data_IF_191338348413
#
_entry.id   IF_191338348413
#
_cell.length_a   1.000
_cell.length_b   1.000
_cell.length_c   1.000
_cell.angle_alpha   90.00
_cell.angle_beta   90.00
_cell.angle_gamma   90.00
#
_symmetry.space_group_name_H-M   'P 1'
#
loop_
_entity.id
_entity.type
_entity.pdbx_description
1 polymer ?
#
# COMPACT_ATOMS: atom_id res chain seq x y z
N UNK A 1 37.99 27.12 -19.62
CA UNK A 1 36.97 26.27 -19.04
C UNK A 1 36.01 26.02 -19.84
N UNK A 2 35.70 25.25 -20.14
CA UNK A 2 34.51 25.54 -21.48
C UNK A 2 33.51 24.59 -20.45
N UNK A 3 32.46 24.80 -19.99
CA UNK A 3 30.97 24.32 -18.91
C UNK A 3 30.37 23.96 -20.67
N UNK A 4 30.24 22.71 -20.82
CA UNK A 4 29.46 22.23 -21.70
C UNK A 4 27.91 22.11 -21.29
N UNK A 5 27.31 22.90 -21.10
CA UNK A 5 25.58 22.16 -21.51
C UNK A 5 25.38 21.43 -21.83
N UNK A 6 25.17 20.29 -21.05
CA UNK A 6 24.57 18.82 -21.36
C UNK A 6 22.97 18.85 -21.70
N UNK A 7 22.27 19.91 -22.46
CA UNK A 7 20.96 20.22 -22.72
C UNK A 7 20.13 17.96 -23.03
N UNK A 8 19.89 17.72 -22.29
CA UNK A 8 19.05 16.58 -22.54
C UNK A 8 17.76 16.79 -22.93
N UNK A 9 17.56 16.89 -24.02
CA UNK A 9 16.41 17.14 -24.79
C UNK A 9 15.75 15.58 -24.67
N UNK A 10 15.69 15.00 -23.83
CA UNK A 10 14.30 14.13 -23.56
C UNK A 10 13.24 14.44 -23.93
N UNK A 11 12.75 14.44 -25.31
CA UNK A 11 11.28 14.69 -26.03
C UNK A 11 10.16 13.34 -25.59
N UNK A 12 10.26 13.79 -23.95
CA UNK A 12 9.32 12.62 -23.20
C UNK A 12 7.78 12.43 -24.65
N UNK A 13 7.64 11.24 -24.54
CA UNK A 13 6.40 11.35 -25.40
C UNK A 13 5.46 11.70 -24.57
N UNK A 14 4.28 12.34 -24.97
CA UNK A 14 3.61 12.72 -24.24
C UNK A 14 2.83 10.89 -23.70
N UNK A 15 1.97 11.16 -22.39
CA UNK A 15 2.04 10.31 -21.45
C UNK A 15 -0.01 10.19 -21.75
N UNK A 16 -0.30 8.75 -22.23
CA UNK A 16 -1.76 8.78 -22.54
C UNK A 16 -2.45 8.52 -21.28
N UNK A 17 -3.24 9.06 -21.13
CA UNK A 17 -4.62 8.15 -19.59
C UNK A 17 -4.46 7.01 -19.61
N UNK A 18 -3.94 6.14 -20.63
CA UNK A 18 -4.41 4.41 -20.72
C UNK A 18 -3.10 4.15 -20.03
N UNK A 19 -1.49 4.85 -21.15
CA UNK A 19 -0.28 4.29 -20.51
C UNK A 19 -0.46 5.11 -18.92
N UNK A 20 -0.92 5.48 -18.09
CA UNK A 20 -0.94 6.13 -16.95
C UNK A 20 -1.58 5.24 -16.12
N UNK A 21 -2.57 4.95 -16.52
CA UNK A 21 -3.45 4.06 -15.83
C UNK A 21 -2.45 2.52 -16.04
N UNK A 22 -2.56 1.97 -16.58
CA UNK A 22 -1.46 0.70 -17.08
C UNK A 22 -0.26 0.86 -15.98
N UNK A 23 0.32 2.13 -15.90
CA UNK A 23 1.60 2.04 -14.39
C UNK A 23 1.19 2.15 -13.60
N UNK A 24 -0.33 2.60 -13.27
CA UNK A 24 -0.19 2.54 -11.60
C UNK A 24 -1.35 1.48 -11.74
N UNK A 25 -1.73 0.60 -11.88
CA UNK A 25 -1.88 -1.00 -11.84
C UNK A 25 -0.91 -1.78 -11.71
N UNK A 26 0.12 -1.46 -12.41
CA UNK A 26 1.01 -2.28 -12.26
C UNK A 26 2.08 -2.28 -11.07
N UNK A 27 2.38 -0.67 -10.68
CA UNK A 27 3.18 -0.20 -9.17
C UNK A 27 2.26 -0.25 -8.27
N UNK A 28 1.27 -0.35 -8.18
CA UNK A 28 0.20 0.42 -7.26
C UNK A 28 0.37 -0.82 -6.11
N UNK A 29 0.82 -0.77 -5.10
CA UNK A 29 0.91 -1.12 -3.62
C UNK A 29 -0.48 -1.77 -2.70
N UNK A 30 -1.15 -0.77 -3.08
CA UNK A 30 -2.78 -1.24 -2.72
C UNK A 30 -3.03 -2.79 -3.54
N UNK A 31 -3.19 -2.46 -4.42
CA UNK A 31 -3.74 -4.09 -5.36
C UNK A 31 -2.80 -4.92 -4.83
N UNK A 32 -1.86 -5.20 -5.06
CA UNK A 32 -0.29 -6.02 -4.47
C UNK A 32 -1.24 -6.72 -2.85
N UNK A 33 -1.35 -5.97 -1.97
CA UNK A 33 -1.82 -5.83 -0.50
C UNK A 33 -3.09 -6.76 -0.33
N UNK A 34 -3.80 -6.43 -1.07
CA UNK A 34 -4.86 -6.82 -1.25
C UNK A 34 -5.05 -8.03 -1.92
N UNK A 35 -4.62 -7.94 -2.79
CA UNK A 35 -3.93 -9.99 -3.72
C UNK A 35 -3.27 -10.47 -2.84
N UNK A 36 -2.65 -9.85 -2.06
CA UNK A 36 -2.16 -11.21 -0.62
C UNK A 36 -2.98 -11.51 0.28
N UNK A 37 -4.02 -10.27 0.84
CA UNK A 37 -4.68 -10.57 1.52
C UNK A 37 -5.92 -11.60 0.85
N UNK A 38 -6.19 -11.65 -0.27
CA UNK A 38 -7.45 -12.85 -1.03
C UNK A 38 -6.54 -14.09 -0.66
N UNK A 39 -4.79 -14.00 -0.99
CA UNK A 39 -4.38 -15.34 -0.84
C UNK A 39 -4.63 -15.71 0.53
N UNK A 40 -3.90 -15.08 1.17
CA UNK A 40 -4.22 -15.16 2.76
C UNK A 40 -5.51 -15.70 3.25
N UNK A 41 -6.33 -15.44 2.62
CA UNK A 41 -8.30 -15.58 3.23
C UNK A 41 -8.20 -17.07 2.38
N UNK A 42 -7.76 -17.75 1.23
CA UNK A 42 -7.38 -18.60 0.84
C UNK A 42 -7.25 -19.80 1.73
N UNK A 43 -5.58 -19.54 2.04
CA UNK A 43 -4.71 -20.17 3.12
C UNK A 43 -5.65 -20.17 4.53
N UNK A 44 -6.85 -19.29 4.78
CA UNK A 44 -7.56 -19.54 6.05
C UNK A 44 -8.97 -20.50 5.80
N UNK A 45 -9.73 -20.36 4.54
CA UNK A 45 -10.58 -21.78 4.28
C UNK A 45 -9.84 -22.87 4.49
N UNK A 46 -8.43 -23.21 3.83
CA UNK A 46 -7.67 -24.35 3.98
C UNK A 46 -7.66 -24.80 5.43
N UNK A 47 -6.93 -23.91 6.11
CA UNK A 47 -6.75 -24.09 7.85
C UNK A 47 -7.97 -24.35 8.27
N UNK A 48 -9.42 -23.58 7.87
CA UNK A 48 -10.77 -23.42 8.87
C UNK A 48 -11.24 -25.45 8.51
N UNK A 49 -10.64 -25.94 6.90
CA UNK A 49 -10.82 -27.59 6.34
C UNK A 49 -10.46 -28.44 7.43
N UNK A 50 -9.37 -27.99 8.13
CA UNK A 50 -8.71 -29.08 8.63
C UNK A 50 -8.81 -28.93 10.13
N UNK A 51 -10.35 -28.59 10.87
CA UNK A 51 -10.86 -28.96 11.95
C UNK A 51 -11.76 -30.15 11.64
N UNK A 52 -11.98 -30.41 10.25
CA UNK A 52 -12.48 -32.05 9.75
C UNK A 52 -11.74 -33.35 10.02
N UNK A 53 -10.13 -32.79 10.25
CA UNK A 53 -9.10 -33.71 10.82
C UNK A 53 -9.00 -34.09 12.33
N UNK A 54 -8.69 -35.05 12.57
CA UNK A 54 -7.91 -35.23 13.72
C UNK A 54 -6.29 -34.79 14.26
N UNK A 55 -6.62 -33.60 15.28
CA UNK A 55 -5.55 -32.76 15.44
C UNK A 55 -4.52 -34.21 16.21
N UNK A 56 -2.92 -33.89 16.04
CA UNK A 56 -1.96 -34.43 16.47
C UNK A 56 -1.03 -33.72 17.45
N UNK A 57 -0.86 -33.72 19.08
CA UNK A 57 -0.36 -32.56 19.76
C UNK A 57 1.17 -33.35 19.89
N UNK A 58 2.14 -32.81 20.16
CA UNK A 58 3.54 -33.54 20.57
C UNK A 58 3.90 -32.54 21.88
N UNK A 59 4.09 -33.21 22.85
CA UNK A 59 4.57 -32.10 24.13
C UNK A 59 5.68 -32.79 24.75
N UNK A 60 6.53 -31.80 25.18
CA UNK A 60 7.55 -32.41 25.87
C UNK A 60 7.82 -31.38 27.00
N UNK A 61 8.36 -31.39 27.82
CA UNK A 61 8.72 -31.13 28.82
C UNK A 61 10.16 -31.40 29.78
N UNK A 62 11.02 -30.40 30.32
CA UNK A 62 12.15 -30.67 31.02
C UNK A 62 12.09 -29.87 31.97
N UNK A 63 12.05 -30.43 33.19
CA UNK A 63 11.90 -29.76 34.72
C UNK A 63 13.54 -30.09 35.45
N UNK A 64 14.03 -29.36 35.98
CA UNK A 64 15.02 -29.25 36.40
C UNK A 64 14.87 -28.81 37.92
N UNK A 65 15.03 -29.42 38.92
CA UNK A 65 14.80 -29.02 40.77
C UNK A 65 16.22 -29.11 41.13
N UNK A 66 16.23 -27.75 41.71
CA UNK A 66 17.55 -26.99 42.31
C UNK A 66 17.59 -27.80 43.75
N UNK A 67 16.88 -28.37 44.68
CA UNK A 67 16.30 -28.97 45.90
C UNK A 67 15.61 -30.36 45.63
N UNK A 68 16.64 -31.31 46.28
CA UNK A 68 16.12 -32.18 46.51
C UNK A 68 14.64 -32.58 47.24
N UNK A 69 13.76 -33.29 47.14
CA UNK A 69 12.44 -33.52 48.30
C UNK A 69 12.72 -34.77 48.28
N UNK A 70 13.05 -35.03 49.71
CA UNK A 70 13.04 -36.46 50.14
C UNK A 70 11.32 -36.33 50.52
N UNK A 71 10.61 -37.76 49.85
CA UNK A 71 8.99 -37.76 50.13
C UNK A 71 9.56 -39.04 51.47
N UNK A 72 9.03 -38.44 53.11
CA UNK A 72 9.17 -39.64 54.08
C UNK A 72 7.84 -39.56 54.62
N UNK A 73 7.65 -41.25 53.77
CA UNK A 73 6.36 -42.04 54.30
C UNK A 73 6.58 -42.72 55.52
N UNK A 74 6.99 -42.06 55.91
CA UNK A 74 7.43 -43.05 57.62
C UNK A 74 8.13 -44.11 57.86
N UNK A 75 9.02 -44.67 58.83
CA UNK A 75 10.22 -45.25 58.97
C UNK A 75 10.88 -46.23 58.04
N UNK A 76 11.63 -45.86 57.16
CA UNK A 76 12.11 -46.92 56.33
C UNK A 76 11.74 -46.69 54.98
N UNK A 77 10.89 -45.71 54.61
CA UNK A 77 9.74 -45.30 53.26
C UNK A 77 10.63 -44.13 53.05
N UNK A 78 11.87 -43.68 52.36
CA UNK A 78 12.26 -42.33 52.15
C UNK A 78 12.39 -42.29 50.37
N UNK A 79 12.00 -41.89 49.63
CA UNK A 79 11.75 -42.05 48.12
C UNK A 79 12.45 -40.74 47.77
N UNK A 80 13.65 -40.69 47.28
CA UNK A 80 14.48 -39.75 47.14
C UNK A 80 14.29 -39.47 45.37
N UNK A 81 13.78 -38.37 45.27
CA UNK A 81 13.28 -37.71 43.52
C UNK A 81 14.28 -36.64 43.23
N UNK A 82 14.67 -37.61 41.87
CA UNK A 82 15.76 -37.43 41.02
C UNK A 82 15.62 -35.65 40.66
N UNK A 83 16.68 -35.03 40.66
CA UNK A 83 16.80 -33.44 40.35
C UNK A 83 16.06 -33.29 39.12
N UNK A 84 16.06 -34.67 37.51
CA UNK A 84 15.51 -34.29 36.25
C UNK A 84 14.50 -35.18 36.48
N UNK A 85 13.80 -34.47 35.70
CA UNK A 85 12.25 -34.83 35.54
C UNK A 85 11.86 -35.00 33.66
N UNK A 86 11.51 -35.87 32.92
CA UNK A 86 11.38 -35.59 31.44
C UNK A 86 9.85 -36.11 31.03
N UNK A 87 9.11 -35.62 30.43
CA UNK A 87 7.50 -35.86 30.31
C UNK A 87 7.73 -35.60 28.45
N UNK A 88 7.26 -36.87 27.96
CA UNK A 88 6.72 -36.78 26.45
C UNK A 88 5.68 -37.20 26.09
N UNK A 89 5.21 -36.54 25.49
CA UNK A 89 3.27 -36.68 25.12
C UNK A 89 3.23 -36.62 24.12
N UNK A 90 2.07 -37.83 22.95
CA UNK A 90 1.24 -37.34 22.59
C UNK A 90 0.02 -37.77 22.29
N UNK A 91 -0.70 -36.69 22.01
CA UNK A 91 -2.25 -36.32 22.52
C UNK A 91 -2.84 -36.53 20.55
N UNK A 92 -3.68 -37.39 20.00
CA UNK A 92 -4.59 -37.09 19.61
C UNK A 92 -6.35 -36.26 19.43
N UNK A 93 -6.29 -35.68 19.57
CA UNK A 93 -7.74 -35.57 19.50
C UNK A 93 -8.63 -35.11 18.40
N UNK A 94 -10.04 -35.32 18.35
CA UNK A 94 -10.94 -35.64 17.04
C UNK A 94 -12.44 -35.42 17.66
N UNK A 95 -12.87 -33.89 17.45
CA UNK A 95 -14.17 -33.63 18.04
C UNK A 95 -14.98 -34.65 16.75
N UNK A 96 -16.39 -35.38 17.33
CA UNK A 96 -16.95 -36.38 16.78
C UNK A 96 -17.82 -36.04 16.15
N UNK A 97 -18.41 -35.20 16.79
CA UNK A 97 -19.68 -33.86 17.12
C UNK A 97 -19.77 -32.73 18.18
N UNK A 98 -19.71 -31.04 17.42
CA UNK A 98 -19.72 -30.02 17.84
C UNK A 98 -21.08 -29.13 17.26
N UNK A 99 -22.04 -30.06 17.44
CA UNK A 99 -23.36 -28.73 17.11
C UNK A 99 -23.28 -28.92 15.88
N UNK A 100 -22.34 -28.67 15.01
CA UNK A 100 -22.42 -28.11 13.74
C UNK A 100 -21.30 -26.99 13.55
N UNK A 101 -20.88 -26.28 14.28
CA UNK A 101 -19.84 -25.21 14.63
C UNK A 101 -18.57 -25.88 13.55
N UNK A 102 -18.02 -26.66 13.48
CA UNK A 102 -17.16 -26.93 12.10
C UNK A 102 -17.55 -26.49 10.92
N UNK A 103 -18.69 -27.33 10.56
CA UNK A 103 -19.52 -26.72 9.56
C UNK A 103 -19.95 -25.51 8.91
N UNK A 104 -20.23 -24.77 10.18
CA UNK A 104 -20.78 -23.63 10.18
C UNK A 104 -18.98 -22.16 10.00
N UNK A 105 -18.17 -22.77 10.59
CA UNK A 105 -16.69 -21.83 10.71
C UNK A 105 -16.37 -21.92 9.49
N UNK A 106 -16.35 -23.38 8.73
CA UNK A 106 -16.13 -23.51 7.30
C UNK A 106 -16.46 -22.47 6.77
N UNK A 107 -18.39 -22.89 6.36
CA UNK A 107 -18.83 -21.73 5.66
C UNK A 107 -18.69 -20.34 5.98
N UNK A 108 -18.30 -19.92 6.62
CA UNK A 108 -18.03 -18.33 7.31
C UNK A 108 -16.87 -17.97 6.73
N UNK A 109 -15.91 -18.72 7.18
CA UNK A 109 -14.09 -18.85 6.03
C UNK A 109 -14.44 -18.75 4.72
N UNK A 110 -15.41 -19.52 3.92
CA UNK A 110 -15.62 -19.42 2.60
C UNK A 110 -16.09 -18.39 2.16
N UNK A 111 -17.11 -17.58 3.01
CA UNK A 111 -17.98 -16.20 2.88
C UNK A 111 -17.01 -15.29 3.01
N UNK A 112 -15.67 -15.10 4.08
CA UNK A 112 -14.88 -14.40 3.90
C UNK A 112 -14.27 -14.52 3.00
N UNK A 113 -13.76 -15.51 2.64
CA UNK A 113 -12.91 -15.84 1.07
C UNK A 113 -13.27 -14.85 0.40
N UNK A 114 -14.89 -15.25 -0.17
CA UNK A 114 -15.41 -14.26 -1.70
C UNK A 114 -15.36 -12.74 -1.16
N UNK A 115 -15.73 -12.46 0.33
CA UNK A 115 -15.84 -10.87 0.72
C UNK A 115 -14.20 -10.45 0.31
N UNK A 116 -13.17 -11.01 0.23
CA UNK A 116 -11.90 -10.90 0.13
C UNK A 116 -11.56 -10.58 -1.51
N UNK A 117 -12.08 -11.16 -1.88
CA UNK A 117 -12.27 -11.39 -3.70
C UNK A 117 -12.86 -10.09 -3.59
N UNK A 118 -14.14 -9.61 -3.79
CA UNK A 118 -14.65 -8.58 -4.04
C UNK A 118 -13.99 -7.33 -3.56
N UNK A 119 -13.58 -7.28 -2.31
CA UNK A 119 -12.73 -6.26 -1.41
C UNK A 119 -11.35 -5.94 -2.88
N UNK A 120 -11.23 -7.00 -3.32
CA UNK A 120 -9.81 -6.72 -4.24
C UNK A 120 -10.07 -6.28 -5.04
N UNK A 121 -11.28 -6.29 -6.01
CA UNK A 121 -11.58 -5.91 -6.82
C UNK A 121 -11.94 -4.25 -6.49
N UNK A 122 -12.93 -4.43 -5.79
CA UNK A 122 -13.22 -2.55 -5.00
C UNK A 122 -12.40 -1.79 -5.00
N UNK A 123 -10.84 -2.22 -4.64
CA UNK A 123 -9.80 -1.81 -4.38
C UNK A 123 -9.04 -1.16 -5.69
N UNK A 124 -9.14 -2.48 -6.71
CA UNK A 124 -8.64 -1.93 -8.28
C UNK A 124 -9.77 -0.87 -8.41
N UNK A 125 -10.88 -0.73 -8.77
CA UNK A 125 -11.44 0.10 -8.85
C UNK A 125 -11.86 1.71 -9.00
N UNK A 126 -11.09 1.29 -6.90
CA UNK A 126 -10.65 3.03 -6.08
C UNK A 126 -9.48 3.60 -7.21
N UNK A 127 -8.59 3.12 -7.31
CA UNK A 127 -7.03 2.51 -7.98
C UNK A 127 -7.37 3.73 -9.22
N UNK A 128 -8.22 3.11 -10.21
CA UNK A 128 -8.20 3.52 -11.28
C UNK A 128 -8.90 4.85 -11.24
N UNK A 129 -10.25 4.81 -10.66
CA UNK A 129 -10.84 6.26 -10.57
C UNK A 129 -10.39 7.28 -9.90
N UNK A 130 -8.99 7.20 -8.61
CA UNK A 130 -7.87 7.98 -8.42
C UNK A 130 -6.94 8.29 -9.43
N UNK A 131 -6.61 7.58 -10.90
CA UNK A 131 -5.83 7.65 -11.41
C UNK A 131 -6.41 8.50 -12.22
N UNK A 132 -7.43 8.24 -12.85
CA UNK A 132 -8.55 9.03 -14.07
C UNK A 132 -8.20 10.49 -13.22
N UNK A 133 -8.69 10.51 -11.95
CA UNK A 133 -8.75 11.86 -11.60
C UNK A 133 -7.47 12.81 -11.26
N UNK A 134 -6.51 12.20 -11.02
CA UNK A 134 -5.34 12.74 -11.12
C UNK A 134 -4.92 12.81 -12.25
N UNK A 135 -5.04 11.94 -13.25
CA UNK A 135 -4.68 12.76 -14.79
C UNK A 135 -5.21 13.48 -15.36
N UNK A 136 -6.38 13.73 -15.31
CA UNK A 136 -7.37 15.12 -15.80
C UNK A 136 -7.29 16.31 -14.87
N UNK A 137 -6.72 16.05 -13.61
CA UNK A 137 -6.74 17.49 -12.83
C UNK A 137 -5.44 17.98 -12.96
N UNK A 138 -4.19 16.92 -13.42
CA UNK A 138 -2.67 17.82 -14.42
C UNK A 138 -3.19 18.08 -15.14
N UNK A 139 -3.67 17.42 -16.03
CA UNK A 139 -3.80 17.77 -17.59
C UNK A 139 -4.87 19.42 -17.60
N UNK A 140 -5.64 19.55 -16.99
CA UNK A 140 -6.82 20.61 -16.79
C UNK A 140 -5.72 21.51 -16.67
N UNK A 141 -4.76 21.35 -14.79
CA UNK A 141 -3.73 22.25 -14.49
C UNK A 141 -2.44 22.75 -15.66
N UNK A 142 -2.20 21.86 -16.31
CA UNK A 142 -1.33 22.37 -17.45
C UNK A 142 -1.79 23.35 -18.37
N UNK A 143 -3.17 22.87 -18.73
CA UNK A 143 -3.74 23.75 -19.98
C UNK A 143 -4.09 25.16 -19.34
N UNK A 144 -4.52 25.51 -17.78
CA UNK A 144 -4.39 26.64 -17.40
C UNK A 144 -3.14 27.45 -16.95
N UNK A 145 -2.24 26.85 -17.15
CA UNK A 145 -0.64 27.34 -17.17
C UNK A 145 -0.28 27.58 -18.52
N UNK A 146 -0.63 26.68 -19.53
CA UNK A 146 -0.41 27.42 -21.22
C UNK A 146 -0.96 28.85 -21.02
N UNK A 147 -2.21 28.74 -20.76
CA UNK A 147 -2.96 30.30 -21.13
C UNK A 147 -2.74 31.34 -19.92
N UNK A 148 -2.41 30.89 -18.73
CA UNK A 148 -1.14 32.05 -18.13
C UNK A 148 -0.38 32.68 -18.70
N UNK A 149 0.52 31.31 -19.36
CA UNK A 149 1.76 31.70 -19.97
C UNK A 149 1.77 33.16 -21.53
N UNK A 150 0.37 32.72 -21.86
CA UNK A 150 -0.31 33.15 -23.41
C UNK A 150 -0.18 34.88 -22.71
N UNK A 151 -1.35 34.36 -21.41
CA UNK A 151 -1.79 36.05 -21.03
C UNK A 151 -0.56 36.82 -20.62
N UNK A 152 0.35 36.33 -20.01
CA UNK A 152 1.88 37.08 -19.65
C UNK A 152 2.40 38.03 -21.30
N UNK A 153 2.45 36.84 -22.08
CA UNK A 153 3.00 37.52 -23.65
C UNK A 153 2.71 38.85 -24.13
N UNK A 154 1.10 38.70 -23.76
CA UNK A 154 0.07 39.70 -24.77
C UNK A 154 0.77 41.46 -23.46
N UNK A 155 0.18 40.87 -22.29
CA UNK A 155 0.75 41.99 -21.21
C UNK A 155 1.76 42.69 -21.05
N UNK A 156 2.55 41.90 -21.61
CA UNK A 156 4.76 42.74 -22.20
C UNK A 156 4.28 43.25 -23.50
N UNK A 157 3.97 42.71 -24.47
CA UNK A 157 4.05 43.01 -25.87
C UNK A 157 2.82 44.62 -25.52
N UNK A 158 1.41 44.25 -24.89
CA UNK A 158 0.53 45.90 -24.46
C UNK A 158 1.99 46.49 -23.75
N UNK A 159 2.78 46.06 -22.60
CA UNK A 159 3.11 47.42 -21.88
C UNK A 159 4.27 48.12 -23.02
N UNK A 160 4.92 47.02 -23.46
CA UNK A 160 6.00 47.85 -24.66
C UNK A 160 5.48 48.48 -25.61
N UNK A 161 4.30 47.93 -26.12
CA UNK A 161 3.81 49.72 -26.91
C UNK A 161 3.47 50.75 -26.14
N UNK A 162 2.94 50.58 -25.33
CA UNK A 162 2.64 51.75 -24.63
C UNK A 162 3.84 52.25 -24.47
N UNK A 163 5.20 51.57 -23.62
CA UNK A 163 6.29 52.52 -23.49
C UNK A 163 6.40 53.24 -24.94
N UNK A 164 6.67 52.52 -25.87
CA UNK A 164 7.20 53.07 -27.32
C UNK A 164 6.00 54.59 -27.61
N UNK A 165 4.98 54.33 -27.43
CA UNK A 165 3.91 55.60 -27.60
C UNK A 165 4.35 56.84 -26.23
N UNK A 166 4.34 56.38 -25.33
CA UNK A 166 5.08 57.30 -24.20
C UNK A 166 6.31 58.12 -24.92
N UNK A 167 7.37 57.39 -25.51
CA UNK A 167 8.85 58.03 -25.60
C UNK A 167 8.42 58.86 -26.99
N UNK A 168 7.15 57.89 -28.03
CA UNK A 168 7.15 59.02 -29.22
C UNK A 168 6.64 60.44 -29.13
N UNK A 169 5.65 60.47 -27.72
CA UNK A 169 5.00 61.73 -27.76
C UNK A 169 5.63 62.81 -26.80
N UNK A 170 6.85 61.79 -26.15
CA UNK A 170 7.53 62.90 -25.07
C UNK A 170 8.63 63.67 -26.18
N UNK A 171 9.02 63.01 -27.70
CA UNK A 171 9.84 63.50 -29.06
C UNK A 171 8.82 64.55 -29.63
N UNK A 172 7.86 64.51 -29.57
CA UNK A 172 6.98 65.33 -30.38
C UNK A 172 7.11 66.53 -29.84
N UNK A 173 6.88 66.54 -28.31
CA UNK A 173 6.66 67.91 -27.28
C UNK A 173 8.20 68.27 -27.47
N UNK A 174 9.35 67.81 -27.28
CA UNK A 174 10.60 68.35 -27.48
C UNK A 174 10.86 68.98 -28.26
N UNK A 175 10.37 68.34 -29.83
CA UNK A 175 10.44 69.34 -30.77
C UNK A 175 9.17 70.73 -31.07
N UNK A 176 8.44 70.68 -30.64
CA UNK A 176 7.50 71.91 -30.44
C UNK A 176 7.67 73.03 -29.58
N UNK A 177 8.67 72.23 -28.19
CA UNK A 177 9.00 73.60 -27.67
C UNK A 177 10.32 74.08 -27.74
N UNK A 178 11.16 73.13 -28.98
CA UNK A 178 12.57 73.73 -29.34
C UNK A 178 12.36 75.04 -30.58
N UNK A 179 10.68 74.70 -31.20
CA UNK A 179 10.73 75.94 -32.85
C UNK A 179 9.77 76.94 -32.33
N UNK A 180 9.20 77.25 -31.06
CA UNK A 180 9.08 78.15 -29.71
C UNK A 180 10.39 79.39 -29.61
#
# INVERSE_FOLDING_TARGET
MLLGALSVGAQEKPVTAADYKQKVLEYSRQIKQSAEERIAMQHAIKAAKTAFFPAVDFSGSYQYRINKYDLDFGPGMAVEMDHNTYSLGATVSQPIYAGGQIYNNYKAAQIQGQIASEAEDLTTDNIVYAADLNYWSAAARKGMYDVMCQYVDIVQKLANVLQLLQRSGRRVEKTRRSQK
#
